data_IF_622303773984
#
_entry.id   IF_622303773984
#
_cell.length_a   1.000
_cell.length_b   1.000
_cell.length_c   1.000
_cell.angle_alpha   90.00
_cell.angle_beta   90.00
_cell.angle_gamma   90.00
#
_symmetry.space_group_name_H-M   'P 1'
#
loop_
_entity.id
_entity.type
_entity.pdbx_description
1 polymer ?
#
# COMPACT_ATOMS: atom_id res chain seq x y z
N UNK A 1 3.97 17.56 -12.18
CA UNK A 1 3.11 18.37 -11.03
C UNK A 1 4.34 18.07 -9.89
N UNK A 2 4.99 18.31 -9.72
CA UNK A 2 5.94 18.06 -8.42
C UNK A 2 4.61 17.45 -6.95
N UNK A 3 5.23 16.66 -6.25
CA UNK A 3 4.54 16.36 -4.95
C UNK A 3 4.60 17.69 -3.72
N UNK A 4 3.78 18.26 -3.82
CA UNK A 4 4.00 18.92 -2.79
C UNK A 4 4.81 18.75 -1.53
N UNK A 5 5.38 19.76 -0.88
CA UNK A 5 6.74 19.10 0.46
C UNK A 5 6.01 18.38 1.49
N UNK A 6 4.86 19.07 1.61
CA UNK A 6 3.78 18.10 2.66
C UNK A 6 3.03 17.00 2.10
N UNK A 7 3.63 16.37 0.61
CA UNK A 7 2.89 15.20 0.93
C UNK A 7 4.14 13.94 0.23
N UNK A 8 5.40 15.08 0.10
CA UNK A 8 6.29 14.03 -0.04
C UNK A 8 6.69 13.41 1.17
N UNK A 9 6.66 14.72 2.38
CA UNK A 9 6.69 14.42 3.98
C UNK A 9 6.33 12.92 3.97
N UNK A 10 4.86 12.93 4.22
CA UNK A 10 3.87 11.93 4.33
C UNK A 10 4.02 10.48 4.02
N UNK A 11 4.63 10.73 2.54
CA UNK A 11 5.43 9.37 1.82
C UNK A 11 6.35 9.13 2.46
N UNK A 12 7.17 9.76 2.97
CA UNK A 12 8.47 9.40 3.52
C UNK A 12 7.98 8.50 4.95
N UNK A 13 7.04 9.34 5.25
CA UNK A 13 7.11 8.81 6.66
C UNK A 13 6.26 7.82 6.53
N UNK A 14 5.01 7.43 6.09
CA UNK A 14 4.62 6.08 5.22
C UNK A 14 5.52 5.18 4.75
N UNK A 15 6.70 5.67 3.97
CA UNK A 15 7.31 4.37 3.60
C UNK A 15 8.11 3.69 4.65
N UNK A 16 8.69 4.61 5.83
CA UNK A 16 9.88 4.41 6.88
C UNK A 16 8.84 3.67 8.12
N UNK A 17 7.32 3.81 8.64
CA UNK A 17 6.53 3.21 8.54
C UNK A 17 6.37 1.88 8.37
N UNK A 18 6.29 1.38 7.40
CA UNK A 18 5.67 0.68 6.48
C UNK A 18 7.28 -0.62 6.42
N UNK A 19 8.82 -0.08 6.54
CA UNK A 19 10.03 -0.76 6.62
C UNK A 19 10.02 -1.29 7.87
N UNK A 20 9.18 -0.01 8.96
CA UNK A 20 9.83 -0.63 10.28
C UNK A 20 8.24 -2.13 10.78
N UNK A 21 7.29 -1.66 10.09
CA UNK A 21 6.22 -2.82 10.36
C UNK A 21 6.77 -3.93 9.60
N UNK A 22 7.03 -3.98 8.42
CA UNK A 22 7.44 -5.28 7.24
C UNK A 22 8.17 -5.76 8.35
N UNK A 23 9.56 -5.34 8.67
CA UNK A 23 10.71 -6.06 9.12
C UNK A 23 10.36 -6.72 10.41
N UNK A 24 9.29 -6.22 11.59
CA UNK A 24 8.48 -7.29 12.53
C UNK A 24 7.69 -8.29 11.64
N UNK A 25 7.11 -7.87 10.41
CA UNK A 25 6.33 -9.46 10.65
C UNK A 25 7.35 -10.06 9.94
N UNK A 26 8.34 -9.40 9.23
CA UNK A 26 9.10 -10.45 8.80
C UNK A 26 10.17 -11.51 9.70
N UNK A 27 10.72 -10.90 11.05
CA UNK A 27 10.79 -11.54 12.05
C UNK A 27 10.09 -12.46 12.70
N UNK A 28 8.66 -12.05 12.71
CA UNK A 28 7.91 -12.70 13.70
C UNK A 28 7.26 -14.22 12.32
N UNK A 29 6.88 -13.54 11.44
CA UNK A 29 7.32 -14.86 9.99
C UNK A 29 8.23 -15.84 10.31
N UNK A 30 9.54 -15.50 10.09
CA UNK A 30 10.47 -16.48 10.28
C UNK A 30 10.79 -17.06 11.46
N UNK A 31 10.32 -16.82 12.92
CA UNK A 31 10.40 -16.84 14.07
C UNK A 31 9.45 -18.41 14.22
N UNK A 32 8.02 -17.91 13.70
CA UNK A 32 6.79 -19.40 13.48
C UNK A 32 7.06 -20.25 12.12
N UNK A 33 7.96 -20.43 11.51
CA UNK A 33 8.27 -21.39 10.68
C UNK A 33 9.18 -22.29 10.81
N UNK A 34 8.14 -23.55 10.76
CA UNK A 34 8.91 -24.80 10.98
C UNK A 34 9.75 -25.55 10.05
N UNK A 35 10.46 -25.23 9.28
CA UNK A 35 11.55 -25.38 8.38
C UNK A 35 11.31 -25.32 6.78
N UNK A 36 10.61 -24.49 6.30
CA UNK A 36 10.03 -24.57 4.61
C UNK A 36 10.90 -23.46 3.96
N UNK A 37 11.01 -23.51 2.61
CA UNK A 37 11.12 -22.32 2.05
C UNK A 37 10.68 -21.04 2.36
N UNK A 38 12.04 -20.39 2.55
CA UNK A 38 11.56 -19.09 3.02
C UNK A 38 12.00 -18.14 1.56
N UNK A 39 10.76 -17.59 1.22
CA UNK A 39 10.98 -16.71 -0.10
C UNK A 39 10.22 -15.62 0.23
N UNK A 40 11.38 -14.49 -0.37
CA UNK A 40 10.49 -12.98 -0.22
C UNK A 40 10.95 -11.95 1.40
N UNK A 41 11.13 -12.67 2.26
CA UNK A 41 11.20 -12.25 4.17
C UNK A 41 12.65 -11.69 3.75
N UNK A 42 13.44 -11.94 2.98
CA UNK A 42 14.98 -11.11 3.02
C UNK A 42 14.85 -9.69 2.81
N UNK A 43 15.63 -8.66 3.85
CA UNK A 43 15.38 -7.74 3.67
C UNK A 43 15.75 -6.93 2.35
N UNK A 44 16.75 -7.66 1.55
CA UNK A 44 17.48 -7.34 0.18
C UNK A 44 16.33 -7.38 -0.92
N UNK A 45 15.21 -7.82 -0.37
CA UNK A 45 14.34 -8.52 -1.41
C UNK A 45 12.72 -7.37 -0.74
N UNK A 46 12.82 -7.60 0.28
CA UNK A 46 11.13 -6.53 0.78
C UNK A 46 11.42 -5.69 0.72
N UNK A 47 12.35 -4.94 1.03
CA UNK A 47 12.48 -3.61 1.26
C UNK A 47 12.86 -2.68 -0.03
N UNK A 48 13.31 -2.92 -1.33
CA UNK A 48 13.14 -2.60 -2.75
C UNK A 48 11.36 -2.55 -3.04
N UNK A 49 11.32 -3.63 -3.29
CA UNK A 49 9.65 -3.75 -3.31
C UNK A 49 8.66 -2.80 -2.63
N UNK A 50 9.13 -2.92 -1.02
CA UNK A 50 8.11 -1.56 -0.20
C UNK A 50 8.04 -0.78 -1.38
N UNK A 51 9.23 -0.13 -1.29
CA UNK A 51 9.41 1.18 -1.69
C UNK A 51 9.19 1.30 -3.44
N UNK A 52 9.15 0.19 -4.20
CA UNK A 52 8.15 0.26 -5.37
C UNK A 52 6.97 0.23 -5.45
N UNK A 53 6.27 -0.69 -4.66
CA UNK A 53 4.59 -0.56 -4.29
C UNK A 53 4.06 0.53 -3.89
N UNK A 54 5.19 1.40 -3.22
CA UNK A 54 4.76 2.68 -2.24
C UNK A 54 4.58 3.47 -3.46
N UNK A 55 5.57 3.59 -4.64
CA UNK A 55 5.89 4.89 -5.68
C UNK A 55 4.92 4.16 -7.12
N UNK A 56 4.23 3.14 -6.92
CA UNK A 56 3.30 2.21 -8.16
C UNK A 56 2.35 2.58 -7.41
N UNK A 57 1.64 2.67 -6.05
CA UNK A 57 0.16 2.97 -5.78
C UNK A 57 0.05 4.46 -5.45
N UNK A 58 1.00 5.16 -5.58
CA UNK A 58 1.27 6.94 -4.91
C UNK A 58 0.78 6.66 -6.32
N UNK A 59 0.73 6.73 -7.78
CA UNK A 59 1.02 6.65 -8.91
C UNK A 59 -0.46 6.43 -9.13
N UNK A 60 -0.80 5.08 -9.06
CA UNK A 60 -2.05 4.99 -9.33
C UNK A 60 -3.01 5.51 -8.34
N UNK A 61 -2.80 6.30 -7.38
CA UNK A 61 -3.55 7.03 -6.65
C UNK A 61 -3.84 8.74 -6.91
N UNK A 62 -3.01 8.79 -7.33
CA UNK A 62 -3.18 10.24 -8.29
C UNK A 62 -3.83 10.24 -9.66
N UNK A 63 -3.83 8.92 -10.58
CA UNK A 63 -4.54 8.94 -11.37
C UNK A 63 -6.27 8.69 -11.26
N UNK A 64 -6.61 7.85 -10.46
CA UNK A 64 -7.95 7.48 -9.89
C UNK A 64 -8.10 8.85 -8.98
N UNK A 65 -7.91 9.04 -8.36
CA UNK A 65 -8.44 10.54 -8.02
C UNK A 65 -8.73 11.41 -8.61
N UNK A 66 -7.94 11.83 -9.73
CA UNK A 66 -8.53 12.50 -10.69
C UNK A 66 -9.64 12.12 -11.55
N UNK A 67 -9.51 10.85 -11.66
CA UNK A 67 -10.49 10.58 -12.67
C UNK A 67 -11.63 9.73 -12.18
N UNK A 68 -11.79 9.08 -10.86
CA UNK A 68 -13.05 8.29 -10.95
C UNK A 68 -12.49 8.03 -8.91
N UNK A 69 -12.06 9.04 -7.98
CA UNK A 69 -12.09 9.08 -6.28
C UNK A 69 -13.29 7.78 -5.77
N UNK A 70 -14.15 8.20 -6.61
CA UNK A 70 -15.01 6.95 -5.89
C UNK A 70 -14.85 5.58 -6.13
N UNK A 71 -13.53 5.18 -7.25
CA UNK A 71 -13.50 3.87 -7.26
C UNK A 71 -11.98 3.08 -6.59
N UNK A 72 -11.65 4.36 -5.57
CA UNK A 72 -10.50 4.15 -4.98
C UNK A 72 -11.21 3.28 -3.77
N UNK A 73 -12.22 3.11 -3.23
CA UNK A 73 -12.93 1.82 -2.96
C UNK A 73 -12.88 0.91 -3.07
N UNK A 74 -12.88 0.66 -4.29
CA UNK A 74 -12.92 -0.86 -4.93
C UNK A 74 -11.87 -1.10 -5.52
N UNK A 75 -11.45 -0.17 -6.23
CA UNK A 75 -9.67 -1.07 -7.07
C UNK A 75 -8.73 -0.91 -5.67
N UNK A 76 -8.44 -0.36 -4.21
CA UNK A 76 -7.55 -0.21 -3.77
C UNK A 76 -8.12 -1.81 -3.11
N UNK A 77 -9.02 -2.27 -2.52
CA UNK A 77 -9.06 -3.43 -2.00
C UNK A 77 -8.89 -4.93 -3.06
N UNK A 78 -9.49 -4.50 -4.01
CA UNK A 78 -9.00 -5.02 -5.10
C UNK A 78 -7.99 -5.49 -5.91
N UNK A 79 -6.84 -4.90 -5.88
CA UNK A 79 -5.82 -4.70 -6.22
C UNK A 79 -4.62 -5.33 -5.12
N UNK A 80 -5.25 -4.96 -3.63
CA UNK A 80 -4.75 -6.23 -2.62
C UNK A 80 -5.01 -7.49 -2.37
N UNK A 81 -6.42 -7.50 -2.99
CA UNK A 81 -6.19 -9.04 -3.36
C UNK A 81 -5.83 -9.50 -4.44
N UNK A 82 -5.22 -9.08 -5.23
CA UNK A 82 -4.59 -9.17 -7.01
C UNK A 82 -3.37 -9.56 -5.93
N UNK A 83 -3.15 -8.88 -5.29
CA UNK A 83 -1.30 -9.02 -4.56
C UNK A 83 -1.12 -9.87 -3.91
N UNK A 84 -2.52 -10.71 -3.36
CA UNK A 84 -2.01 -12.22 -2.94
C UNK A 84 -1.85 -13.15 -3.75
N UNK A 85 -2.22 -13.07 -4.93
CA UNK A 85 -2.55 -14.32 -6.15
C UNK A 85 -0.69 -14.90 -5.88
N UNK A 86 0.22 -14.41 -5.89
CA UNK A 86 1.64 -14.78 -6.05
C UNK A 86 1.92 -15.12 -4.59
N UNK A 87 1.80 -14.67 -3.52
CA UNK A 87 1.25 -15.27 -2.32
C UNK A 87 1.13 -16.80 -1.93
N UNK A 88 -0.30 -17.11 -2.43
CA UNK A 88 -1.06 -18.14 -2.22
C UNK A 88 -0.29 -18.88 -3.58
N UNK A 89 0.11 -18.58 -4.50
CA UNK A 89 1.15 -19.38 -5.09
C UNK A 89 2.76 -20.13 -5.09
N UNK A 90 2.65 -19.26 -3.63
CA UNK A 90 4.01 -19.57 -3.55
C UNK A 90 3.63 -20.89 -2.22
N UNK A 91 2.53 -20.78 -1.60
CA UNK A 91 2.05 -21.66 -0.71
C UNK A 91 2.06 -22.84 -1.25
N UNK A 92 1.57 -23.21 -2.66
CA UNK A 92 0.97 -24.48 -3.52
C UNK A 92 2.71 -24.92 -3.56
N UNK A 93 3.60 -24.09 -4.21
CA UNK A 93 5.17 -24.41 -4.34
C UNK A 93 5.83 -24.97 -3.44
N UNK A 94 5.02 -25.11 -1.97
CA UNK A 94 5.85 -25.73 -0.52
C UNK A 94 6.48 -24.47 0.24
N UNK A 95 5.61 -23.21 -0.09
CA UNK A 95 7.02 -22.01 1.14
C UNK A 95 5.43 -22.65 2.41
N UNK A 96 6.06 -22.10 3.17
CA UNK A 96 5.22 -22.28 4.55
C UNK A 96 3.85 -20.96 4.78
N UNK A 97 3.27 -21.88 5.61
CA UNK A 97 1.79 -20.98 6.00
C UNK A 97 2.22 -19.63 6.17
N UNK A 98 2.91 -19.68 7.68
CA UNK A 98 3.71 -18.67 8.42
C UNK A 98 4.48 -17.56 7.02
N UNK A 99 5.04 -17.73 5.91
CA UNK A 99 5.68 -17.19 5.17
C UNK A 99 4.80 -16.08 4.67
N UNK A 100 4.09 -17.24 3.87
CA UNK A 100 2.51 -16.91 2.92
C UNK A 100 2.01 -15.59 3.81
N UNK A 101 1.51 -15.80 4.72
CA UNK A 101 0.30 -14.87 6.00
C UNK A 101 1.80 -13.27 5.93
N UNK A 102 2.67 -13.86 6.26
CA UNK A 102 3.91 -12.33 6.06
C UNK A 102 3.75 -11.98 5.35
N UNK A 103 3.86 -12.48 4.01
CA UNK A 103 4.05 -12.05 2.72
C UNK A 103 2.35 -11.48 2.37
N UNK A 104 1.40 -11.80 3.03
CA UNK A 104 -0.20 -10.92 2.69
C UNK A 104 -0.15 -9.33 3.81
N UNK A 105 0.54 -9.98 5.02
CA UNK A 105 0.62 -8.83 5.95
C UNK A 105 1.34 -7.63 5.56
N UNK A 106 2.25 -7.90 4.43
CA UNK A 106 3.44 -6.87 4.06
C UNK A 106 2.80 -6.09 2.77
N UNK A 107 2.30 -6.66 1.62
CA UNK A 107 1.37 -6.09 0.96
C UNK A 107 0.23 -5.34 2.18
N UNK A 108 -0.99 -5.44 2.90
CA UNK A 108 -1.70 -4.47 3.73
C UNK A 108 -1.21 -3.73 4.55
N UNK A 109 0.39 -3.68 5.03
CA UNK A 109 1.10 -2.71 5.26
C UNK A 109 1.43 -1.55 4.28
N UNK A 110 1.65 -2.05 3.13
CA UNK A 110 2.18 -0.99 2.11
C UNK A 110 1.03 -0.43 1.73
N UNK A 111 -0.16 -1.38 1.56
CA UNK A 111 -1.76 -0.65 0.95
C UNK A 111 -1.85 0.09 2.07
N UNK A 112 -2.12 0.16 3.22
CA UNK A 112 -2.47 1.05 4.34
C UNK A 112 -1.37 2.31 4.65
N UNK A 113 -0.26 2.11 4.40
CA UNK A 113 0.63 3.03 4.00
C UNK A 113 0.15 4.27 3.58
N UNK A 114 -0.40 4.00 2.41
CA UNK A 114 -0.13 4.36 1.12
C UNK A 114 -1.62 5.83 0.90
N UNK A 115 -2.79 4.55 1.61
CA UNK A 115 -4.19 5.18 1.68
C UNK A 115 -4.16 5.79 2.62
N UNK A 116 -3.39 5.55 3.79
CA UNK A 116 -3.63 6.99 5.02
C UNK A 116 -2.52 7.93 4.99
N UNK A 117 -1.44 7.83 3.69
CA UNK A 117 -0.47 8.90 3.53
C UNK A 117 -1.65 9.71 2.80
N UNK A 118 -2.34 9.33 1.65
CA UNK A 118 -2.78 9.81 0.63
C UNK A 118 -4.49 10.43 0.87
N UNK A 119 -5.11 10.01 1.56
CA UNK A 119 -6.63 9.86 1.70
C UNK A 119 -6.73 11.56 2.27
N UNK A 120 -6.27 12.24 2.85
CA UNK A 120 -5.96 13.55 3.17
C UNK A 120 -5.80 14.52 1.68
N UNK A 121 -5.33 13.72 0.69
CA UNK A 121 -5.69 15.04 -1.06
C UNK A 121 -6.34 15.04 -1.37
N UNK A 122 -7.70 13.69 -0.94
CA UNK A 122 -9.30 14.21 -1.29
C UNK A 122 -10.19 15.41 -0.90
N UNK A 123 -10.04 15.58 0.28
CA UNK A 123 -10.52 16.26 1.17
C UNK A 123 -10.33 17.55 0.56
N UNK A 124 -9.50 18.41 -0.14
CA UNK A 124 -9.37 20.03 -0.55
C UNK A 124 -10.24 19.91 -2.32
N UNK A 125 -10.40 18.88 -2.50
CA UNK A 125 -10.96 18.32 -4.07
C UNK A 125 -12.16 19.20 -3.48
N UNK A 126 -12.86 18.24 -2.63
CA UNK A 126 -14.59 18.26 -2.21
C UNK A 126 -14.72 19.46 -1.31
N UNK A 127 -14.05 20.06 -0.79
CA UNK A 127 -14.19 21.61 -0.22
C UNK A 127 -14.57 22.57 -1.18
N UNK A 128 -13.50 22.21 -2.23
CA UNK A 128 -13.77 23.70 -3.79
C UNK A 128 -15.29 23.33 -4.68
N UNK A 129 -15.33 21.97 -4.87
CA UNK A 129 -16.46 21.62 -5.69
C UNK A 129 -17.68 22.02 -4.72
N UNK A 130 -17.67 21.95 -3.68
CA UNK A 130 -18.99 22.34 -2.79
C UNK A 130 -19.14 23.39 -3.07
N UNK A 131 -18.37 24.57 -2.57
CA UNK A 131 -18.05 25.74 -2.35
C UNK A 131 -18.75 26.48 -4.56
N UNK A 132 -18.23 26.45 -4.98
CA UNK A 132 -18.48 26.38 -6.87
C UNK A 132 -19.88 26.23 -6.88
N UNK A 133 -21.02 24.99 -6.37
CA UNK A 133 -21.96 24.98 -6.04
C UNK A 133 -23.14 25.63 -5.64
N UNK A 134 -22.14 26.26 -4.44
CA UNK A 134 -23.17 27.39 -3.90
C UNK A 134 -23.69 28.98 -4.43
N UNK A 135 -22.12 29.28 -5.07
CA UNK A 135 -22.10 30.27 -5.66
C UNK A 135 -22.74 30.85 -6.87
N UNK A 136 -23.29 29.54 -7.23
CA UNK A 136 -23.97 29.14 -9.03
C UNK A 136 -25.57 28.98 -8.79
N UNK A 137 -26.02 29.17 -7.54
CA UNK A 137 -26.90 28.74 -7.06
C UNK A 137 -27.97 29.73 -6.30
N UNK A 138 -27.45 30.72 -6.62
CA UNK A 138 -28.05 32.09 -6.16
C UNK A 138 -28.58 33.11 -7.14
#
# INVERSE_FOLDING_TARGET
>A
MSPTPKTAIRLGFALLAAAVANTVIALAATALDDGGIHMGLSPAIYLPFTAVGLLLGAVGWFVLARTAPKALRVVVPAVLVLTWIPDLLLLTAGATVANVVGLMLMHLVVATAIVTALRPTLEPAETGARLAHHENGV
#
